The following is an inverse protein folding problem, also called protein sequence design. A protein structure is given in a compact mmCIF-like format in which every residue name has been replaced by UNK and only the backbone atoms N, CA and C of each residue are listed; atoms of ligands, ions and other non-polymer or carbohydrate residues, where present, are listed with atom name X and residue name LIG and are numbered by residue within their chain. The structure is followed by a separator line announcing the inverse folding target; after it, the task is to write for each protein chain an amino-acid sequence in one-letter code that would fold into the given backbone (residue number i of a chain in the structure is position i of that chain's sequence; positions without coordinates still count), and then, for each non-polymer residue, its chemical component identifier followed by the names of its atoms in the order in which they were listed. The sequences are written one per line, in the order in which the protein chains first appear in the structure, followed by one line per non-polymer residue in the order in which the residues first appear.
data_IF_405560077654
#
_entry.id   IF_405560077654
#
_cell.length_a   1.000
_cell.length_b   1.000
_cell.length_c   1.000
_cell.angle_alpha   90.00
_cell.angle_beta   90.00
_cell.angle_gamma   90.00
#
_symmetry.space_group_name_H-M   'P 1'
#
loop_
_entity.id
_entity.type
_entity.pdbx_description
1 polymer ?
#
# COMPACT_ATOMS: atom_id res chain seq x y z
N UNK A 1 -1.60 -13.18 4.71
CA UNK A 1 -0.85 -12.08 4.98
C UNK A 1 -0.39 -10.87 3.76
N UNK A 2 0.33 -10.01 3.73
CA UNK A 2 0.64 -9.36 2.79
C UNK A 2 1.57 -8.27 3.37
N UNK A 3 1.60 -7.39 2.12
CA UNK A 3 2.48 -6.01 2.25
C UNK A 3 1.66 -5.09 1.77
N UNK A 4 1.41 -3.96 2.41
CA UNK A 4 0.90 -2.79 2.20
C UNK A 4 2.00 -1.63 1.36
N UNK A 5 1.63 -1.28 -0.13
CA UNK A 5 3.01 -0.91 -0.46
C UNK A 5 2.37 0.80 -1.52
N UNK A 6 1.36 1.24 -1.27
CA UNK A 6 1.19 2.88 -1.29
C UNK A 6 1.26 3.36 -0.04
N UNK A 7 1.22 4.81 -0.75
CA UNK A 7 1.28 6.36 0.55
C UNK A 7 2.46 6.65 0.17
N UNK A 8 2.53 7.89 0.58
CA UNK A 8 4.03 8.55 0.63
C UNK A 8 5.02 8.77 1.64
N UNK A 9 4.93 8.15 2.52
CA UNK A 9 5.83 7.22 2.92
C UNK A 9 6.89 6.03 2.34
N UNK A 10 5.74 5.56 1.12
CA UNK A 10 6.43 4.70 0.47
C UNK A 10 7.72 5.23 -0.89
N UNK A 11 7.06 6.16 -1.35
CA UNK A 11 6.94 7.35 -2.23
C UNK A 11 8.44 8.09 -1.55
N UNK A 12 8.65 8.31 -0.52
CA UNK A 12 9.70 9.49 -0.02
C UNK A 12 11.01 8.26 0.38
N UNK A 13 10.88 7.20 0.74
CA UNK A 13 11.55 6.14 1.08
C UNK A 13 12.27 6.07 -0.39
N UNK A 14 11.33 5.27 -1.14
CA UNK A 14 12.55 5.09 -2.48
C UNK A 14 12.87 6.40 -3.26
N UNK A 15 12.50 7.80 -3.13
CA UNK A 15 12.72 8.62 -3.56
C UNK A 15 14.50 9.11 -2.74
N UNK A 16 14.55 8.72 -1.25
CA UNK A 16 16.07 8.80 -0.98
C UNK A 16 16.90 7.54 -1.33
N UNK A 17 16.60 6.56 -1.68
CA UNK A 17 16.88 5.91 -1.98
C UNK A 17 17.50 5.44 -3.58
N UNK A 18 16.96 6.50 -4.34
CA UNK A 18 16.96 6.73 -5.98
C UNK A 18 16.37 5.44 -6.82
N UNK A 19 15.47 5.09 -6.38
CA UNK A 19 14.62 3.77 -6.51
C UNK A 19 13.67 4.40 -7.16
N UNK A 20 12.63 3.39 -7.64
CA UNK A 20 11.43 3.79 -8.09
C UNK A 20 10.55 3.14 -6.94
N UNK A 21 9.11 3.52 -6.44
CA UNK A 21 8.55 2.82 -5.62
C UNK A 21 8.32 1.13 -5.99
N UNK A 22 8.16 1.36 -6.63
CA UNK A 22 7.82 -0.35 -7.44
C UNK A 22 8.85 -1.15 -7.50
N UNK A 23 9.83 -0.75 -7.52
CA UNK A 23 11.11 -1.29 -7.05
C UNK A 23 11.47 -1.26 -6.21
N UNK A 24 11.27 -0.83 -5.01
CA UNK A 24 11.38 -0.05 -3.60
C UNK A 24 10.56 -1.19 -2.69
N UNK A 25 8.95 -1.56 -3.38
CA UNK A 25 8.74 -2.50 -2.70
C UNK A 25 9.14 -3.70 -2.87
N UNK A 26 9.17 -4.21 -4.11
CA UNK A 26 9.60 -5.58 -4.64
C UNK A 26 10.82 -6.09 -3.91
N UNK A 27 11.73 -4.77 -3.44
CA UNK A 27 13.07 -5.15 -2.72
C UNK A 27 12.84 -5.50 -1.76
N UNK A 28 11.80 -4.82 -0.91
CA UNK A 28 11.49 -5.16 0.68
C UNK A 28 10.44 -7.20 0.93
N UNK A 29 9.63 -6.07 -0.27
CA UNK A 29 9.15 -8.10 0.02
C UNK A 29 10.09 -8.98 -0.04
N UNK A 30 11.21 -9.33 -0.83
CA UNK A 30 11.98 -10.44 -1.21
C UNK A 30 13.03 -10.65 -0.40
N UNK A 31 13.41 -9.20 -0.08
CA UNK A 31 14.71 -9.17 1.05
C UNK A 31 14.31 -9.23 2.26
N UNK A 32 12.95 -8.98 2.92
CA UNK A 32 12.86 -8.37 4.19
C UNK A 32 11.58 -9.20 4.89
N UNK A 33 10.95 -9.29 3.64
CA UNK A 33 9.09 -10.02 4.24
C UNK A 33 9.15 -11.33 4.02
N UNK A 34 9.56 -12.06 3.46
CA UNK A 34 9.16 -13.38 2.90
C UNK A 34 10.50 -14.43 3.59
N UNK A 35 11.71 -13.68 3.78
CA UNK A 35 12.91 -14.22 4.89
C UNK A 35 12.31 -13.98 6.39
N UNK A 36 12.05 -13.29 6.89
CA UNK A 36 11.22 -13.01 8.31
C UNK A 36 10.12 -14.09 8.10
N UNK A 37 9.16 -14.14 7.27
CA UNK A 37 8.22 -15.32 7.35
C UNK A 37 8.91 -16.38 7.20
N UNK A 38 9.78 -17.08 6.63
CA UNK A 38 10.06 -18.56 6.77
C UNK A 38 10.87 -18.97 8.02
N UNK A 39 11.69 -17.35 8.29
CA UNK A 39 12.94 -17.69 9.57
C UNK A 39 11.77 -17.83 10.77
N UNK A 40 10.52 -17.48 10.95
CA UNK A 40 9.44 -17.16 12.17
C UNK A 40 9.00 -18.73 11.80
N UNK A 41 9.09 -19.33 10.47
CA UNK A 41 8.43 -20.91 10.55
C UNK A 41 6.56 -20.09 10.62
N UNK A 42 6.28 -19.16 10.08
CA UNK A 42 5.34 -18.41 9.95
C UNK A 42 4.04 -19.60 8.82
N UNK A 43 3.42 -20.04 8.88
CA UNK A 43 2.65 -20.70 7.16
C UNK A 43 1.57 -19.74 7.33
N UNK A 44 1.31 -19.28 5.84
CA UNK A 44 0.20 -18.10 5.13
C UNK A 44 -0.03 -19.46 3.64
N UNK A 45 -1.48 -19.19 3.28
CA UNK A 45 -2.41 -19.28 2.12
C UNK A 45 -2.30 -18.78 1.03
N UNK A 46 -2.17 -17.06 1.44
CA UNK A 46 -1.65 -16.36 0.58
C UNK A 46 -0.98 -15.27 1.18
N UNK A 47 0.32 -14.58 0.30
CA UNK A 47 0.86 -13.39 0.38
C UNK A 47 0.66 -12.52 -0.60
N UNK A 48 -0.38 -11.65 -0.29
CA UNK A 48 -1.40 -10.54 -1.35
C UNK A 48 -0.48 -9.27 -1.33
N UNK A 49 -0.08 -8.64 -1.97
CA UNK A 49 0.78 -7.46 -2.28
C UNK A 49 -0.32 -6.13 -2.81
N UNK A 50 -0.90 -4.79 -2.30
CA UNK A 50 -1.43 -4.04 -2.91
C UNK A 50 -1.59 -3.62 -4.14
N UNK A 51 0.29 -3.68 -5.11
CA UNK A 51 0.57 -3.13 -6.35
C UNK A 51 -0.31 -4.16 -7.06
N UNK A 52 -0.42 -5.71 -6.64
CA UNK A 52 -1.43 -6.45 -7.71
C UNK A 52 -2.71 -6.02 -8.06
N UNK A 53 -2.57 -6.59 -9.39
CA UNK A 53 -4.02 -5.92 -10.02
C UNK A 53 -4.96 -6.67 -9.32
N UNK A 54 -5.30 -8.12 -8.81
CA UNK A 54 -5.92 -8.26 -8.25
C UNK A 54 -6.88 -7.17 -7.06
N UNK A 55 -5.74 -6.52 -6.52
CA UNK A 55 -6.27 -5.57 -5.53
C UNK A 55 -6.92 -4.06 -5.88
N UNK A 56 -6.10 -3.63 -7.08
CA UNK A 56 -6.16 -2.63 -7.73
C UNK A 56 -7.73 -2.24 -8.06
N UNK A 57 -8.05 -3.38 -9.24
CA UNK A 57 -9.26 -4.24 -9.40
C UNK A 57 -10.53 -3.72 -8.76
N UNK A 58 -10.01 -4.03 -7.44
CA UNK A 58 -11.01 -4.38 -6.53
C UNK A 58 -11.72 -3.16 -5.63
N UNK A 59 -10.63 -2.18 -5.32
CA UNK A 59 -10.18 -1.00 -4.27
C UNK A 59 -11.19 0.05 -5.69
N UNK A 60 -10.84 -0.52 -7.13
CA UNK A 60 -11.47 0.64 -8.07
C UNK A 60 -13.31 0.46 -7.72
N UNK A 61 -13.60 -0.61 -8.14
CA UNK A 61 -14.61 -1.42 -7.99
C UNK A 61 -15.57 -0.96 -6.73
N UNK A 62 -15.13 -0.93 -5.42
CA UNK A 62 -15.24 -0.33 -4.06
C UNK A 62 -15.73 1.11 -4.16
N UNK A 63 -14.57 1.82 -4.66
CA UNK A 63 -14.69 3.53 -4.89
C UNK A 63 -15.67 3.62 -6.04
N UNK A 64 -16.23 3.37 -6.61
CA UNK A 64 -16.74 3.37 -7.82
C UNK A 64 -18.89 3.98 -7.88
N UNK A 65 -18.61 2.16 -6.44
CA UNK A 65 -19.67 2.00 -6.16
C UNK A 65 -20.26 2.97 -5.17
N UNK A 66 -18.92 3.70 -4.47
CA UNK A 66 -19.34 4.65 -3.57
C UNK A 66 -19.20 5.86 -4.02
N UNK A 67 -18.93 6.17 -5.22
CA UNK A 67 -19.05 7.48 -5.92
C UNK A 67 -20.40 6.98 -6.80
N UNK A 68 -21.14 6.50 -7.28
CA UNK A 68 -22.09 6.09 -8.01
C UNK A 68 -23.52 5.98 -6.78
N UNK A 69 -23.29 5.95 -5.99
CA UNK A 69 -24.63 6.33 -4.66
C UNK A 69 -24.89 7.80 -4.51
N UNK A 70 -23.57 8.34 -4.26
CA UNK A 70 -23.29 9.95 -4.27
C UNK A 70 -22.96 9.98 -2.67
N UNK A 71 -22.05 8.97 -2.09
CA UNK A 71 -21.49 9.08 -1.09
C UNK A 71 -19.74 9.89 -0.96
N UNK A 72 -19.64 9.74 -2.07
CA UNK A 72 -18.70 10.44 -2.71
C UNK A 72 -18.88 12.44 -3.06
N UNK A 73 -17.97 13.17 -2.27
CA UNK A 73 -18.20 14.62 -2.46
C UNK A 73 -17.05 15.11 -2.45
N UNK A 74 -16.82 16.18 -3.25
CA UNK A 74 -15.19 16.98 -3.55
C UNK A 74 -15.37 18.22 -1.96
N UNK A 75 -14.14 17.75 -1.23
CA UNK A 75 -14.17 19.09 -0.47
C UNK A 75 -12.55 19.56 -0.55
N UNK A 76 -12.48 20.25 0.38
CA UNK A 76 -11.31 20.83 0.70
C UNK A 76 -10.55 19.88 2.28
N UNK A 77 -9.60 20.16 2.51
CA UNK A 77 -9.15 19.44 3.91
C UNK A 77 -8.08 20.22 4.14
N UNK A 78 -7.98 20.90 5.87
CA UNK A 78 -6.87 21.37 5.84
C UNK A 78 -7.03 21.01 7.20
N UNK A 79 -5.29 20.74 7.50
CA UNK A 79 -5.73 19.80 9.37
C UNK A 79 -3.82 19.07 9.22
N UNK A 80 -3.38 19.22 10.68
CA UNK A 80 -2.18 18.16 10.54
C UNK A 80 -2.26 16.77 9.78
N UNK A 81 -1.12 16.68 9.13
CA UNK A 81 -1.33 15.68 8.80
C UNK A 81 0.23 14.58 8.95
N UNK A 82 -0.21 13.62 9.51
CA UNK A 82 1.32 12.58 9.49
C UNK A 82 1.38 11.76 8.83
N UNK A 83 2.33 11.86 8.18
CA UNK A 83 3.36 11.05 6.49
C UNK A 83 3.60 9.61 7.22
N UNK A 84 4.24 9.43 8.56
CA UNK A 84 4.83 8.80 9.21
C UNK A 84 3.78 7.17 9.63
N UNK A 85 1.88 8.25 9.78
CA UNK A 85 1.22 7.25 10.10
C UNK A 85 0.23 7.07 9.10
N UNK A 86 0.27 8.04 8.13
CA UNK A 86 -0.76 8.26 6.84
C UNK A 86 -1.62 8.31 7.28
N UNK A 87 -2.19 9.63 8.49
CA UNK A 87 -3.55 9.81 9.29
C UNK A 87 -3.41 11.64 9.25
N UNK A 88 -4.50 11.79 9.34
CA UNK A 88 -5.03 13.40 9.30
C UNK A 88 -5.31 13.60 11.20
#
# INVERSE_FOLDING_TARGET
TGTDEHGQKIMRTAEANDVTPQAWADKLVEEAWKPLWEHLNIANDDFIRTTEKRHTDRVQEFVQDLYDKGEIYKGGYEGPYCVGCEEY
#
